data_IF_951283368858
#
_entry.id   IF_951283368858
#
_cell.length_a   1.000
_cell.length_b   1.000
_cell.length_c   1.000
_cell.angle_alpha   90.00
_cell.angle_beta   90.00
_cell.angle_gamma   90.00
#
_symmetry.space_group_name_H-M   'P 1'
#
loop_
_entity.id
_entity.type
_entity.pdbx_description
1 polymer ?
#
# COMPACT_ATOMS: atom_id res chain seq x y z
N UNK A 1 -15.67 -26.41 -41.35
CA UNK A 1 -15.37 -25.85 -40.33
C UNK A 1 -16.64 -25.87 -39.38
N UNK A 2 -15.86 -26.90 -38.06
CA UNK A 2 -16.31 -27.35 -36.94
C UNK A 2 -16.35 -26.44 -35.94
N UNK A 3 -17.41 -25.86 -35.55
CA UNK A 3 -17.56 -24.84 -34.54
C UNK A 3 -17.43 -25.27 -33.43
N UNK A 4 -16.70 -24.51 -32.07
CA UNK A 4 -16.58 -25.15 -30.76
C UNK A 4 -18.16 -25.60 -30.15
N UNK A 5 -19.35 -24.09 -30.89
CA UNK A 5 -20.41 -24.46 -30.30
C UNK A 5 -21.44 -25.59 -30.60
N UNK A 6 -20.40 -26.52 -31.98
CA UNK A 6 -21.34 -27.62 -32.53
C UNK A 6 -20.75 -28.45 -31.89
N UNK A 7 -19.77 -28.59 -30.50
CA UNK A 7 -19.32 -29.93 -30.13
C UNK A 7 -21.12 -30.30 -29.08
N UNK A 8 -21.00 -31.87 -28.89
CA UNK A 8 -21.97 -32.41 -27.70
C UNK A 8 -21.66 -31.85 -26.31
N UNK A 9 -22.44 -31.03 -25.46
CA UNK A 9 -22.63 -30.52 -24.00
C UNK A 9 -21.96 -31.51 -22.93
N UNK A 10 -21.84 -32.90 -23.33
CA UNK A 10 -20.94 -34.01 -22.20
C UNK A 10 -19.55 -33.54 -22.74
N UNK A 11 -19.08 -33.36 -24.16
CA UNK A 11 -17.76 -33.00 -24.17
C UNK A 11 -17.28 -31.99 -23.76
N UNK A 12 -18.08 -30.72 -23.85
CA UNK A 12 -17.55 -29.45 -23.54
C UNK A 12 -17.10 -29.60 -22.49
N UNK A 13 -18.40 -30.29 -21.68
CA UNK A 13 -18.07 -30.24 -19.68
C UNK A 13 -16.96 -31.18 -19.41
N UNK A 14 -16.64 -32.42 -20.07
CA UNK A 14 -15.79 -32.89 -20.21
C UNK A 14 -14.36 -32.31 -19.92
N UNK A 15 -13.79 -31.32 -20.94
CA UNK A 15 -13.12 -30.67 -21.45
C UNK A 15 -13.33 -29.73 -20.13
N UNK A 16 -13.93 -28.77 -20.11
CA UNK A 16 -13.93 -27.82 -19.08
C UNK A 16 -13.76 -28.35 -17.36
N UNK A 17 -13.48 -29.40 -17.54
CA UNK A 17 -13.64 -30.53 -15.83
C UNK A 17 -11.91 -30.53 -15.79
N UNK A 18 -11.14 -30.34 -16.84
CA UNK A 18 -9.88 -29.89 -16.42
C UNK A 18 -9.28 -28.31 -16.08
N UNK A 19 -10.20 -27.19 -16.22
CA UNK A 19 -9.95 -25.97 -16.03
C UNK A 19 -10.03 -25.65 -15.12
N UNK A 20 -9.27 -24.85 -14.69
CA UNK A 20 -9.75 -24.21 -13.15
C UNK A 20 -10.71 -23.59 -13.35
N UNK A 21 -11.41 -23.23 -12.15
CA UNK A 21 -12.61 -22.75 -11.27
C UNK A 21 -13.25 -21.73 -12.30
N UNK A 22 -11.94 -20.56 -12.08
CA UNK A 22 -12.21 -19.12 -13.00
C UNK A 22 -12.09 -19.39 -14.70
N UNK A 23 -11.40 -20.28 -14.95
CA UNK A 23 -11.33 -20.28 -16.37
C UNK A 23 -12.55 -21.38 -16.80
N UNK A 24 -12.91 -22.52 -16.34
CA UNK A 24 -14.08 -22.95 -16.46
C UNK A 24 -15.24 -22.10 -16.58
N UNK A 25 -15.54 -21.11 -15.32
CA UNK A 25 -16.61 -20.14 -15.84
C UNK A 25 -16.68 -19.38 -16.98
N UNK A 26 -15.04 -18.43 -17.29
CA UNK A 26 -15.22 -17.91 -18.71
C UNK A 26 -15.59 -18.78 -19.88
N UNK A 27 -15.02 -20.07 -19.65
CA UNK A 27 -14.90 -21.05 -21.06
C UNK A 27 -16.93 -21.30 -20.93
N UNK A 28 -17.81 -21.21 -20.12
CA UNK A 28 -18.80 -21.72 -20.09
C UNK A 28 -19.73 -20.41 -20.31
N UNK A 29 -19.36 -19.10 -20.24
CA UNK A 29 -19.84 -17.62 -20.51
C UNK A 29 -19.40 -17.67 -22.11
N UNK A 30 -18.33 -18.05 -23.00
CA UNK A 30 -17.46 -18.02 -24.07
C UNK A 30 -18.45 -18.62 -25.40
N UNK A 31 -19.17 -20.10 -24.40
CA UNK A 31 -19.52 -20.71 -25.24
C UNK A 31 -21.00 -20.38 -25.43
N UNK A 32 -21.76 -19.28 -24.79
CA UNK A 32 -22.71 -18.78 -24.89
C UNK A 32 -23.76 -19.29 -24.86
N UNK A 33 -24.17 -20.62 -24.54
CA UNK A 33 -24.90 -21.72 -24.46
C UNK A 33 -26.14 -21.63 -23.55
N UNK A 34 -26.91 -20.95 -22.96
CA UNK A 34 -27.72 -20.31 -21.98
C UNK A 34 -28.55 -21.73 -21.23
N UNK A 35 -28.80 -22.68 -22.16
CA UNK A 35 -29.24 -23.93 -21.75
C UNK A 35 -27.92 -25.02 -21.14
N UNK A 36 -26.40 -24.79 -21.62
CA UNK A 36 -25.95 -25.78 -20.89
C UNK A 36 -24.55 -25.26 -19.92
N UNK A 37 -24.69 -23.92 -19.91
CA UNK A 37 -23.73 -23.22 -19.02
C UNK A 37 -23.52 -24.06 -17.88
N UNK A 38 -24.63 -24.24 -17.04
CA UNK A 38 -24.29 -24.98 -15.59
C UNK A 38 -23.30 -26.48 -15.93
N UNK A 39 -24.32 -27.19 -16.72
CA UNK A 39 -23.32 -28.32 -16.99
C UNK A 39 -22.27 -28.47 -17.34
N UNK A 40 -21.57 -27.43 -18.18
CA UNK A 40 -20.48 -27.01 -18.57
C UNK A 40 -19.63 -26.21 -16.78
N UNK A 41 -20.33 -25.05 -16.93
CA UNK A 41 -19.47 -24.83 -14.92
C UNK A 41 -19.20 -26.35 -14.26
N UNK A 42 -20.60 -27.05 -13.77
CA UNK A 42 -20.44 -27.90 -12.98
C UNK A 42 -21.18 -27.18 -11.84
N UNK A 43 -21.29 -27.95 -10.34
CA UNK A 43 -22.07 -27.53 -9.49
C UNK A 43 -21.06 -27.17 -8.35
N UNK A 44 -19.76 -27.24 -8.07
CA UNK A 44 -18.79 -26.94 -6.98
C UNK A 44 -18.18 -25.76 -7.13
N UNK A 45 -18.67 -25.25 -6.65
CA UNK A 45 -18.20 -23.30 -6.62
C UNK A 45 -17.99 -23.00 -5.30
N UNK A 46 -17.49 -23.53 -4.45
CA UNK A 46 -17.11 -23.04 -3.43
C UNK A 46 -16.59 -21.65 -2.98
N UNK A 47 -15.55 -21.83 -4.43
CA UNK A 47 -14.53 -20.92 -4.47
C UNK A 47 -14.36 -20.54 -5.95
N UNK A 48 -14.53 -19.39 -5.66
CA UNK A 48 -14.51 -18.18 -7.40
C UNK A 48 -13.20 -17.22 -6.75
N UNK A 49 -11.75 -16.92 -7.58
CA UNK A 49 -11.00 -16.28 -7.28
C UNK A 49 -10.12 -16.06 -8.79
N UNK A 50 -9.93 -14.39 -9.36
CA UNK A 50 -9.51 -14.14 -10.48
C UNK A 50 -8.35 -14.01 -10.94
N UNK A 51 -7.51 -13.99 -9.50
CA UNK A 51 -5.97 -14.00 -9.40
C UNK A 51 -4.65 -14.93 -9.63
N UNK A 52 -5.99 -16.70 -9.78
CA UNK A 52 -5.20 -17.60 -10.35
C UNK A 52 -5.57 -18.30 -11.02
N UNK A 53 -5.84 -17.81 -12.51
CA UNK A 53 -6.36 -18.00 -13.86
C UNK A 53 -5.15 -18.24 -14.73
N UNK A 54 -4.06 -17.52 -14.61
CA UNK A 54 -2.78 -18.38 -15.30
C UNK A 54 -1.83 -19.08 -14.15
N UNK A 55 -1.36 -19.03 -13.46
CA UNK A 55 -0.85 -20.53 -12.69
C UNK A 55 -1.78 -21.95 -12.87
N UNK A 56 -2.62 -21.66 -12.33
CA UNK A 56 -3.07 -23.07 -12.31
C UNK A 56 -3.74 -23.63 -14.18
N UNK A 57 -3.70 -22.90 -14.80
CA UNK A 57 -3.42 -22.54 -16.79
C UNK A 57 -2.23 -23.70 -16.88
N UNK A 58 -1.30 -23.01 -16.45
CA UNK A 58 0.41 -23.31 -16.78
C UNK A 58 0.57 -24.55 -16.19
N UNK A 59 0.46 -24.70 -14.90
CA UNK A 59 0.41 -25.85 -14.07
C UNK A 59 0.14 -27.38 -14.64
N UNK A 60 -1.17 -27.21 -15.76
CA UNK A 60 -1.85 -28.51 -15.87
C UNK A 60 -1.03 -29.32 -16.90
N UNK A 61 -0.26 -28.08 -18.11
CA UNK A 61 0.23 -28.45 -19.25
C UNK A 61 1.11 -29.74 -19.00
N UNK A 62 1.39 -31.06 -19.56
CA UNK A 62 2.65 -32.06 -19.39
C UNK A 62 3.28 -31.65 -20.59
N UNK A 63 4.46 -32.16 -20.30
CA UNK A 63 5.18 -32.06 -21.58
C UNK A 63 5.17 -32.69 -23.21
N UNK A 64 4.40 -33.60 -22.83
CA UNK A 64 3.57 -34.76 -24.31
C UNK A 64 2.65 -33.39 -25.49
N UNK A 65 2.26 -32.97 -24.43
CA UNK A 65 1.00 -32.19 -24.68
C UNK A 65 1.57 -30.18 -25.08
N UNK A 66 2.72 -30.34 -24.41
CA UNK A 66 3.50 -29.21 -25.07
C UNK A 66 4.14 -28.80 -26.11
N UNK A 67 4.23 -30.63 -26.39
CA UNK A 67 5.31 -30.30 -27.71
C UNK A 67 4.53 -30.20 -29.03
N UNK A 68 3.10 -30.11 -29.60
CA UNK A 68 2.26 -30.23 -30.26
C UNK A 68 1.78 -28.71 -30.32
N UNK A 69 2.24 -27.93 -28.48
CA UNK A 69 1.36 -26.68 -28.68
C UNK A 69 2.77 -25.72 -28.62
N UNK A 70 4.40 -26.08 -28.88
CA UNK A 70 5.38 -25.53 -29.12
C UNK A 70 5.93 -24.88 -30.74
N UNK A 71 4.88 -25.69 -31.46
CA UNK A 71 5.11 -25.07 -32.70
C UNK A 71 4.35 -23.75 -32.91
N UNK A 72 3.37 -23.51 -31.97
CA UNK A 72 2.37 -22.37 -31.45
C UNK A 72 3.00 -21.24 -30.78
N UNK A 73 3.76 -21.76 -29.67
CA UNK A 73 4.26 -21.25 -28.13
C UNK A 73 5.23 -20.41 -28.36
N UNK A 74 6.58 -20.62 -29.68
CA UNK A 74 7.14 -19.65 -30.07
C UNK A 74 6.35 -18.18 -30.35
N UNK A 75 5.68 -18.13 -30.39
CA UNK A 75 4.86 -16.36 -30.16
C UNK A 75 4.20 -16.59 -29.63
N UNK A 76 3.81 -17.35 -28.17
CA UNK A 76 3.48 -16.71 -26.65
C UNK A 76 4.51 -16.95 -25.72
N UNK A 77 5.71 -16.89 -25.58
CA UNK A 77 6.94 -17.01 -24.70
C UNK A 77 6.49 -15.13 -24.70
N UNK A 78 6.68 -14.21 -25.47
CA UNK A 78 6.52 -12.99 -25.80
C UNK A 78 5.12 -12.33 -24.93
N UNK A 79 4.41 -13.09 -24.47
CA UNK A 79 3.09 -12.47 -24.33
C UNK A 79 2.70 -12.68 -22.28
N UNK A 80 3.77 -13.41 -21.87
CA UNK A 80 3.67 -13.75 -20.36
C UNK A 80 4.18 -12.78 -19.89
N UNK A 81 5.25 -11.92 -20.36
CA UNK A 81 5.20 -10.69 -19.19
C UNK A 81 3.69 -9.73 -19.46
N UNK A 82 3.00 -9.59 -20.22
CA UNK A 82 1.73 -9.75 -20.31
C UNK A 82 0.43 -9.89 -19.89
N UNK A 83 0.40 -10.70 -18.85
CA UNK A 83 -0.24 -11.68 -17.93
C UNK A 83 -1.25 -10.84 -17.03
N UNK A 84 -1.01 -9.58 -16.49
CA UNK A 84 -1.93 -9.19 -15.65
C UNK A 84 -2.56 -8.68 -16.32
N UNK A 85 -2.50 -8.51 -17.88
CA UNK A 85 -3.78 -7.95 -18.84
C UNK A 85 -4.64 -9.02 -19.19
N UNK A 86 -5.08 -10.34 -18.57
CA UNK A 86 -6.17 -10.79 -18.91
C UNK A 86 -7.20 -10.25 -17.45
N UNK A 87 -7.04 -10.70 -16.68
CA UNK A 87 -8.09 -9.87 -15.32
C UNK A 87 -8.23 -8.12 -15.39
N UNK A 88 -7.41 -7.54 -15.53
CA UNK A 88 -7.74 -6.36 -15.76
C UNK A 88 -8.61 -6.18 -17.30
N UNK A 89 -8.73 -6.77 -18.06
CA UNK A 89 -9.77 -6.67 -19.14
C UNK A 89 -10.78 -7.38 -18.61
N UNK A 90 -11.32 -7.93 -18.12
CA UNK A 90 -12.49 -8.23 -17.13
C UNK A 90 -13.33 -7.44 -16.96
N UNK A 91 -14.51 -7.12 -17.88
CA UNK A 91 -15.90 -5.92 -17.97
C UNK A 91 -16.63 -6.72 -16.76
N UNK A 92 -17.68 -6.14 -15.86
CA UNK A 92 -18.67 -5.60 -15.70
C UNK A 92 -19.79 -6.87 -16.51
N UNK A 93 -20.09 -6.66 -17.54
CA UNK A 93 -20.90 -8.31 -17.99
C UNK A 93 -19.88 -9.53 -18.45
N UNK A 94 -18.22 -9.61 -18.13
CA UNK A 94 -17.78 -10.66 -17.99
C UNK A 94 -18.31 -11.33 -16.69
N UNK A 95 -18.39 -10.68 -15.52
CA UNK A 95 -18.25 -10.75 -14.20
C UNK A 95 -19.56 -11.19 -14.09
N UNK A 96 -20.87 -10.68 -14.83
CA UNK A 96 -21.87 -10.94 -14.38
C UNK A 96 -22.28 -11.78 -15.35
N UNK A 97 -21.93 -12.57 -16.53
CA UNK A 97 -21.97 -13.86 -17.26
C UNK A 97 -21.38 -14.94 -16.07
N UNK A 98 -20.20 -14.63 -15.91
CA UNK A 98 -19.49 -15.73 -15.11
C UNK A 98 -20.82 -15.86 -13.93
N UNK A 99 -21.42 -15.44 -12.82
CA UNK A 99 -21.95 -15.20 -12.21
C UNK A 99 -22.97 -15.84 -11.83
N UNK A 100 -23.60 -15.64 -13.39
CA UNK A 100 -25.09 -16.28 -13.93
C UNK A 100 -25.15 -17.47 -14.25
N UNK A 101 -23.68 -17.99 -14.79
CA UNK A 101 -23.49 -19.05 -15.49
C UNK A 101 -23.41 -20.03 -14.33
N UNK A 102 -22.69 -19.80 -12.99
CA UNK A 102 -22.32 -20.75 -11.97
C UNK A 102 -23.39 -20.61 -11.08
N UNK A 103 -24.54 -20.15 -11.37
CA UNK A 103 -25.75 -19.80 -10.34
C UNK A 103 -25.00 -19.12 -8.81
N UNK A 104 -24.45 -18.21 -8.80
CA UNK A 104 -23.77 -17.97 -8.28
C UNK A 104 -24.48 -17.54 -6.55
N UNK A 105 -25.49 -16.61 -6.74
CA UNK A 105 -26.29 -16.52 -5.72
C UNK A 105 -26.81 -17.89 -4.75
N UNK A 106 -27.03 -18.98 -5.26
CA UNK A 106 -27.43 -20.24 -4.32
C UNK A 106 -25.93 -21.01 -4.10
N UNK A 107 -24.77 -21.04 -4.73
CA UNK A 107 -23.58 -21.58 -5.21
C UNK A 107 -22.42 -21.20 -4.60
N UNK A 108 -22.08 -19.76 -4.74
CA UNK A 108 -20.91 -19.12 -4.62
C UNK A 108 -20.67 -18.62 -3.21
N UNK A 109 -19.73 -19.45 -2.18
CA UNK A 109 -19.39 -18.98 -0.64
C UNK A 109 -18.49 -17.75 -1.02
N UNK A 110 -17.66 -18.10 -1.82
CA UNK A 110 -16.29 -16.83 -1.31
C UNK A 110 -15.81 -16.00 -3.09
N UNK A 111 -16.01 -15.12 -3.10
CA UNK A 111 -15.96 -14.21 -3.89
C UNK A 111 -13.88 -13.24 -4.16
N UNK A 112 -13.25 -13.51 -5.00
CA UNK A 112 -12.33 -12.48 -4.78
C UNK A 112 -12.06 -12.12 -6.27
N UNK A 113 -12.23 -10.73 -6.67
CA UNK A 113 -12.14 -10.00 -7.61
C UNK A 113 -10.73 -9.76 -7.84
N UNK A 114 -9.47 -10.16 -7.57
CA UNK A 114 -8.30 -10.29 -7.65
C UNK A 114 -8.03 -9.37 -8.91
N UNK A 115 -7.37 -8.72 -8.91
CA UNK A 115 -7.03 -8.35 -10.32
C UNK A 115 -8.19 -7.56 -11.28
N UNK A 116 -9.47 -7.88 -11.19
CA UNK A 116 -10.57 -7.43 -11.93
C UNK A 116 -10.31 -5.54 -11.83
N UNK A 117 -9.46 -4.92 -12.13
CA UNK A 117 -9.25 -3.45 -11.84
C UNK A 117 -10.23 -2.55 -12.70
N UNK A 118 -10.94 -3.15 -13.71
CA UNK A 118 -11.54 -2.01 -14.58
C UNK A 118 -13.15 -2.13 -14.39
N UNK A 119 -13.57 -3.20 -13.24
CA UNK A 119 -14.74 -2.98 -12.46
C UNK A 119 -15.94 -2.04 -12.36
N UNK A 120 -16.95 -1.23 -12.68
CA UNK A 120 -17.60 -0.35 -11.93
C UNK A 120 -18.04 -0.87 -10.70
N UNK A 121 -18.60 -2.36 -10.79
CA UNK A 121 -19.22 -3.27 -9.68
C UNK A 121 -20.72 -3.70 -9.91
N UNK A 122 -21.12 -3.07 -11.06
CA UNK A 122 -22.37 -3.43 -11.32
C UNK A 122 -22.68 -4.78 -11.93
N UNK A 123 -21.42 -5.76 -12.36
CA UNK A 123 -21.60 -7.13 -12.58
C UNK A 123 -21.76 -7.97 -11.26
N UNK A 124 -21.83 -7.21 -9.94
CA UNK A 124 -22.14 -8.30 -9.14
C UNK A 124 -23.51 -8.49 -9.16
N UNK A 125 -24.41 -7.95 -9.71
CA UNK A 125 -25.55 -7.75 -9.67
C UNK A 125 -26.34 -9.37 -8.89
N UNK A 126 -25.81 -10.56 -9.66
CA UNK A 126 -26.15 -11.47 -9.84
C UNK A 126 -26.10 -12.18 -8.30
N UNK A 127 -25.40 -11.40 -7.26
CA UNK A 127 -25.28 -12.01 -6.01
C UNK A 127 -26.50 -11.17 -4.87
N UNK A 128 -26.83 -10.23 -6.22
CA UNK A 128 -28.38 -10.27 -4.67
C UNK A 128 -29.05 -10.43 -4.37
N UNK A 129 -28.87 -10.71 -2.75
CA UNK A 129 -30.01 -11.43 -1.85
C UNK A 129 -29.07 -12.83 -1.35
N UNK A 130 -28.12 -13.12 -1.94
CA UNK A 130 -27.86 -14.60 -1.85
C UNK A 130 -27.38 -14.51 -0.33
N UNK A 131 -28.15 -15.79 0.35
CA UNK A 131 -27.90 -16.10 1.66
C UNK A 131 -26.35 -17.22 2.08
N UNK A 132 -26.16 -17.78 1.31
CA UNK A 132 -24.90 -18.75 0.86
C UNK A 132 -23.42 -18.05 1.13
N UNK A 133 -23.42 -17.20 0.61
CA UNK A 133 -21.99 -16.44 0.04
C UNK A 133 -21.51 -15.58 1.64
N UNK A 134 -20.55 -15.94 1.94
CA UNK A 134 -19.52 -16.12 3.30
C UNK A 134 -18.20 -15.11 2.96
N UNK A 135 -17.71 -14.91 2.21
CA UNK A 135 -16.60 -13.98 1.98
C UNK A 135 -16.70 -13.18 0.17
N UNK A 136 -16.45 -12.09 0.53
CA UNK A 136 -16.45 -10.84 -0.50
C UNK A 136 -15.15 -10.05 -0.56
N UNK A 137 -14.25 -10.77 -1.32
CA UNK A 137 -12.91 -9.67 -1.25
C UNK A 137 -13.12 -8.64 -2.60
N UNK A 138 -13.12 -7.28 -2.23
CA UNK A 138 -13.31 -6.29 -3.05
C UNK A 138 -12.16 -5.29 -3.42
N UNK A 139 -10.58 -5.86 -3.03
CA UNK A 139 -9.32 -5.42 -3.08
C UNK A 139 -8.92 -4.73 -4.01
N UNK A 140 -9.49 -5.54 -5.09
CA UNK A 140 -9.01 -6.12 -6.84
C UNK A 140 -7.45 -6.08 -6.81
N UNK A 141 -6.78 -6.66 -5.72
CA UNK A 141 -5.52 -6.82 -5.73
C UNK A 141 -5.15 -8.33 -5.22
N UNK A 142 -3.61 -8.42 -5.66
CA UNK A 142 -3.18 -9.64 -5.29
C UNK A 142 -3.01 -10.09 -4.47
N UNK A 143 -2.58 -11.34 -4.00
CA UNK A 143 -1.74 -11.92 -2.54
C UNK A 143 -0.58 -10.89 -2.43
N UNK A 144 -0.68 -10.65 -1.02
CA UNK A 144 0.51 -9.44 -0.55
C UNK A 144 1.13 -8.11 -1.25
N UNK A 145 -0.02 -7.95 -2.16
CA UNK A 145 0.26 -6.58 -2.89
C UNK A 145 -0.35 -5.83 -2.18
N UNK A 146 -0.02 -4.23 -2.59
CA UNK A 146 -0.15 -3.33 -1.81
C UNK A 146 -1.91 -2.65 -2.36
N UNK A 147 -2.95 -2.51 -1.41
CA UNK A 147 -4.21 -2.57 -1.37
C UNK A 147 -4.70 -0.86 -2.84
N UNK A 148 -3.20 0.14 -2.46
CA UNK A 148 -3.08 0.95 -3.58
C UNK A 148 -3.22 0.73 -4.81
N UNK A 149 -4.24 1.37 -5.68
CA UNK A 149 -4.23 1.27 -7.11
C UNK A 149 -3.87 2.58 -7.78
N UNK A 150 -3.07 2.74 -8.68
CA UNK A 150 -2.75 3.79 -10.10
C UNK A 150 -3.04 3.75 -10.98
N UNK A 151 -4.13 3.92 -11.96
CA UNK A 151 -5.00 4.93 -11.37
C UNK A 151 -5.62 4.20 -10.54
N UNK A 152 -6.54 5.05 -9.57
CA UNK A 152 -8.44 4.68 -8.99
C UNK A 152 -8.67 3.65 -9.85
N UNK A 153 -9.18 2.50 -9.20
CA UNK A 153 -10.26 1.74 -9.60
C UNK A 153 -11.64 2.34 -9.80
N UNK A 154 -12.35 2.28 -10.98
CA UNK A 154 -13.97 2.78 -11.04
C UNK A 154 -14.64 1.81 -10.58
N UNK A 155 -14.30 1.03 -9.44
CA UNK A 155 -15.42 0.51 -8.59
C UNK A 155 -16.18 1.23 -7.80
N UNK A 156 -17.53 1.48 -7.93
CA UNK A 156 -18.44 2.49 -7.04
C UNK A 156 -19.08 2.13 -6.14
N UNK A 157 -19.41 2.50 -4.82
CA UNK A 157 -20.03 2.20 -3.96
C UNK A 157 -21.48 2.47 -4.27
N UNK A 158 -21.73 3.28 -5.41
CA UNK A 158 -23.21 3.33 -5.48
C UNK A 158 -23.76 1.73 -6.09
N UNK A 159 -22.59 1.77 -6.88
CA UNK A 159 -23.36 0.43 -7.66
C UNK A 159 -23.06 -0.78 -6.42
N UNK A 160 -22.25 -1.13 -5.72
CA UNK A 160 -22.04 -2.41 -5.09
C UNK A 160 -23.04 -2.44 -3.50
N UNK A 161 -22.74 -1.08 -3.01
CA UNK A 161 -23.66 -1.16 -1.76
C UNK A 161 -25.17 -1.90 -1.83
N UNK A 162 -26.00 -1.49 -2.79
CA UNK A 162 -27.49 -2.05 -2.70
C UNK A 162 -27.07 -3.45 -2.64
N UNK A 163 -25.97 -3.47 -3.37
CA UNK A 163 -26.33 -5.87 -3.69
C UNK A 163 -25.80 -6.16 -2.28
N UNK A 164 -24.52 -5.26 -1.55
CA UNK A 164 -24.60 -5.96 -0.18
C UNK A 164 -25.43 -5.75 0.26
N UNK A 165 -26.18 -4.52 0.76
CA UNK A 165 -27.94 -4.27 1.81
C UNK A 165 -28.03 -5.65 1.53
N UNK A 166 -28.94 -6.17 -0.06
CA UNK A 166 -29.59 -7.03 0.31
C UNK A 166 -29.69 -8.19 0.78
N UNK A 167 -28.09 -8.69 0.96
CA UNK A 167 -27.73 -9.89 1.28
C UNK A 167 -27.44 -9.77 3.07
N UNK A 168 -27.13 -8.69 3.04
CA UNK A 168 -27.53 -8.53 4.66
C UNK A 168 -28.81 -8.24 5.90
N UNK A 169 -29.96 -7.69 4.76
CA UNK A 169 -31.05 -7.39 4.90
C UNK A 169 -31.45 -9.09 4.82
N UNK A 170 -30.41 -10.22 4.70
CA UNK A 170 -31.44 -11.42 4.45
C UNK A 170 -31.40 -12.13 6.48
N UNK A 171 -30.68 -11.29 7.20
CA UNK A 171 -30.86 -11.29 9.06
C UNK A 171 -29.83 -12.71 9.31
N UNK A 172 -30.92 -13.24 10.05
CA UNK A 172 -30.29 -14.88 10.71
C UNK A 172 -29.79 -15.54 8.92
N UNK A 173 -30.25 -15.60 7.85
CA UNK A 173 -30.04 -16.32 6.60
C UNK A 173 -29.03 -16.23 6.06
N UNK A 174 -28.41 -14.63 6.52
CA UNK A 174 -26.93 -14.20 6.00
C UNK A 174 -25.93 -15.32 6.16
N UNK A 175 -25.35 -15.90 5.51
CA UNK A 175 -23.89 -16.41 5.58
C UNK A 175 -22.55 -15.39 5.44
N UNK A 176 -22.78 -14.46 5.68
CA UNK A 176 -21.66 -13.24 5.14
C UNK A 176 -20.95 -13.20 6.09
N UNK A 177 -19.85 -13.55 6.41
CA UNK A 177 -18.88 -12.99 7.13
C UNK A 177 -17.61 -12.45 7.36
N UNK A 178 -17.11 -12.28 6.30
CA UNK A 178 -15.99 -11.35 6.00
C UNK A 178 -16.60 -10.57 4.85
N UNK A 179 -15.89 -9.34 4.58
CA UNK A 179 -15.46 -8.48 3.31
C UNK A 179 -14.65 -7.23 3.67
N UNK A 180 -13.82 -7.48 2.85
CA UNK A 180 -12.71 -6.36 2.36
C UNK A 180 -13.44 -5.39 0.72
N UNK A 181 -12.99 -4.46 1.37
CA UNK A 181 -13.52 -3.08 0.69
C UNK A 181 -11.93 -2.77 -0.31
N UNK A 182 -12.01 -1.62 -1.15
CA UNK A 182 -11.14 -1.35 -1.96
C UNK A 182 -10.61 -0.37 -1.09
N UNK A 183 -9.04 0.05 -0.75
CA UNK A 183 -8.68 0.67 -0.40
C UNK A 183 -9.37 2.45 -0.32
N UNK A 184 -10.11 2.44 -1.76
CA UNK A 184 -10.10 3.98 -2.16
C UNK A 184 -11.48 4.47 -1.21
N UNK A 185 -12.66 3.51 -1.32
CA UNK A 185 -13.57 4.09 -0.44
C UNK A 185 -13.34 4.02 1.38
N UNK A 186 -12.02 3.18 1.94
CA UNK A 186 -11.52 3.19 3.25
C UNK A 186 -11.17 4.56 3.70
N UNK A 187 -10.76 5.47 2.34
CA UNK A 187 -10.64 6.76 2.70
C UNK A 187 -11.21 8.24 3.19
N UNK A 188 -12.18 7.66 2.49
CA UNK A 188 -14.02 8.66 2.56
C UNK A 188 -14.61 8.46 4.49
N UNK A 189 -13.74 8.85 5.01
CA UNK A 189 -14.54 8.67 6.76
C UNK A 189 -16.07 9.78 6.70
N UNK A 190 -16.73 10.16 5.73
CA UNK A 190 -18.13 11.24 5.95
C UNK A 190 -18.57 9.90 6.56
N UNK A 191 -19.48 10.87 7.36
CA UNK A 191 -20.57 9.75 9.21
C UNK A 191 -21.73 9.60 7.79
N UNK A 192 -21.96 10.99 7.18
CA UNK A 192 -23.06 10.74 6.20
C UNK A 192 -23.13 10.21 5.00
N UNK A 193 -22.25 9.31 4.63
CA UNK A 193 -22.11 8.22 3.10
C UNK A 193 -22.72 7.18 3.14
N UNK A 194 -23.20 6.74 2.28
CA UNK A 194 -23.51 5.41 2.11
C UNK A 194 -22.90 3.83 2.40
N UNK A 195 -21.63 4.84 2.08
CA UNK A 195 -20.43 4.03 3.11
C UNK A 195 -20.76 3.49 4.37
N UNK A 196 -20.84 4.70 5.28
CA UNK A 196 -20.75 4.22 6.81
C UNK A 196 -22.15 3.70 7.09
N UNK A 197 -22.93 4.08 6.34
CA UNK A 197 -24.09 3.29 6.25
C UNK A 197 -24.33 2.27 6.58
N UNK A 198 -24.36 1.83 5.18
CA UNK A 198 -23.77 0.26 5.17
C UNK A 198 -22.89 -0.48 6.31
N UNK A 199 -21.74 0.51 6.69
CA UNK A 199 -20.88 0.01 7.69
C UNK A 199 -21.39 -0.15 9.31
N UNK A 200 -22.33 0.76 9.30
CA UNK A 200 -23.73 0.44 10.95
C UNK A 200 -24.24 -0.59 10.29
N UNK A 201 -25.20 -0.84 9.29
CA UNK A 201 -25.95 -2.38 9.42
C UNK A 201 -24.94 -3.47 9.49
N UNK A 202 -23.90 -3.70 8.64
CA UNK A 202 -23.09 -4.28 8.82
C UNK A 202 -22.44 -4.79 10.10
N UNK A 203 -22.34 -3.77 10.89
CA UNK A 203 -21.43 -4.47 12.31
C UNK A 203 -22.82 -4.84 12.72
N UNK A 204 -23.91 -4.15 13.42
CA UNK A 204 -25.17 -4.64 13.41
C UNK A 204 -25.50 -6.03 12.97
N UNK A 205 -25.29 -6.48 12.05
CA UNK A 205 -25.30 -8.01 11.71
C UNK A 205 -24.43 -9.03 12.06
N UNK A 206 -23.30 -8.25 12.34
CA UNK A 206 -21.95 -8.96 13.36
C UNK A 206 -22.13 -9.15 14.54
N UNK A 207 -22.96 -7.81 15.47
CA UNK A 207 -23.02 -8.04 16.53
C UNK A 207 -24.24 -9.22 17.02
N UNK A 208 -25.60 -9.72 15.83
CA UNK A 208 -26.24 -10.28 16.47
C UNK A 208 -26.28 -11.55 16.21
N UNK A 209 -24.76 -12.05 15.44
CA UNK A 209 -24.38 -13.57 15.70
C UNK A 209 -23.64 -14.42 16.57
N UNK A 210 -23.50 -13.12 17.81
CA UNK A 210 -22.59 -13.64 18.79
C UNK A 210 -21.08 -13.88 18.59
N UNK A 211 -20.68 -13.29 17.80
CA UNK A 211 -19.32 -13.89 17.54
C UNK A 211 -18.11 -13.85 18.86
N UNK A 212 -17.91 -15.21 18.57
CA UNK A 212 -17.01 -16.18 19.78
C UNK A 212 -15.28 -15.94 19.69
N UNK A 213 -14.30 -15.57 20.64
CA UNK A 213 -13.17 -16.31 20.08
C UNK A 213 -13.22 -17.29 20.08
N UNK A 214 -12.53 -18.22 18.95
CA UNK A 214 -12.21 -19.28 19.05
C UNK A 214 -11.32 -20.23 19.92
N UNK A 215 -10.23 -18.56 20.40
CA UNK A 215 -9.34 -19.61 21.56
C UNK A 215 -10.29 -19.57 22.71
N UNK A 216 -10.46 -18.11 23.75
CA UNK A 216 -10.51 -18.40 24.68
C UNK A 216 -12.29 -18.22 24.92
N UNK A 217 -13.12 -18.96 23.57
CA UNK A 217 -14.47 -19.26 23.62
C UNK A 217 -15.36 -17.82 24.60
N UNK A 218 -14.85 -16.52 24.54
CA UNK A 218 -15.46 -15.54 24.85
C UNK A 218 -16.33 -14.73 23.85
N UNK A 219 -17.20 -14.43 24.21
CA UNK A 219 -18.12 -13.23 23.72
C UNK A 219 -17.31 -12.14 23.32
N UNK A 220 -16.89 -11.61 22.27
CA UNK A 220 -16.17 -10.47 21.39
C UNK A 220 -16.62 -9.43 21.41
N UNK A 221 -18.39 -9.26 21.97
CA UNK A 221 -18.95 -7.83 22.19
C UNK A 221 -18.40 -8.06 23.91
N UNK A 222 -17.77 -8.48 24.62
CA UNK A 222 -17.87 -8.18 26.39
C UNK A 222 -16.59 -7.39 26.19
N UNK A 223 -15.39 -7.83 25.10
CA UNK A 223 -14.03 -7.65 25.57
C UNK A 223 -13.44 -6.37 25.05
N UNK A 224 -14.49 -5.68 24.91
CA UNK A 224 -14.22 -3.96 23.79
C UNK A 224 -13.35 -4.39 22.21
N UNK A 225 -13.30 -5.49 21.93
CA UNK A 225 -12.37 -6.29 21.10
C UNK A 225 -13.15 -6.49 19.70
N UNK A 226 -14.67 -5.68 19.43
CA UNK A 226 -15.64 -5.92 18.16
C UNK A 226 -15.02 -6.13 16.93
N UNK A 227 -15.51 -7.09 16.43
CA UNK A 227 -15.15 -6.62 15.00
C UNK A 227 -15.41 -5.71 14.48
N UNK A 228 -15.54 -4.42 14.67
CA UNK A 228 -16.21 -3.57 14.25
C UNK A 228 -15.52 -2.77 13.02
N UNK A 229 -15.84 -2.08 12.16
CA UNK A 229 -15.53 -1.17 10.48
C UNK A 229 -15.37 -0.31 10.63
N UNK A 230 -15.82 0.72 12.07
CA UNK A 230 -15.89 2.27 12.51
C UNK A 230 -14.72 3.06 13.05
N UNK A 231 -13.58 2.28 13.07
CA UNK A 231 -12.69 2.98 13.82
C UNK A 231 -12.28 4.43 13.30
N UNK A 232 -12.81 5.10 13.88
CA UNK A 232 -12.62 6.92 12.72
C UNK A 232 -11.05 7.25 13.17
N UNK A 233 -10.34 6.94 14.37
CA UNK A 233 -9.31 7.39 14.47
C UNK A 233 -8.33 6.75 13.95
N UNK A 234 -8.36 5.52 12.95
CA UNK A 234 -7.23 4.76 12.48
C UNK A 234 -7.00 4.33 11.45
N UNK A 235 -5.85 3.98 10.05
CA UNK A 235 -5.65 3.74 8.83
C UNK A 235 -6.93 2.35 8.63
N UNK A 236 -7.62 2.26 9.93
CA UNK A 236 -8.66 0.67 10.18
C UNK A 236 -9.64 1.00 9.64
N UNK A 237 -10.35 1.93 9.41
CA UNK A 237 -11.94 2.61 8.67
C UNK A 237 -12.25 1.99 7.62
N UNK A 238 -12.82 0.74 7.88
CA UNK A 238 -14.05 -0.03 6.71
C UNK A 238 -13.06 -1.01 6.83
N UNK A 239 -12.12 -1.34 7.53
CA UNK A 239 -11.30 -3.14 7.96
C UNK A 239 -12.00 -3.89 8.86
N UNK A 240 -12.42 -5.14 8.57
CA UNK A 240 -12.78 -6.23 9.38
C UNK A 240 -12.02 -6.47 10.49
N UNK A 241 -11.74 -5.92 11.73
CA UNK A 241 -11.03 -6.35 12.75
C UNK A 241 -10.90 -7.70 13.42
N UNK A 242 -10.21 -8.01 14.20
CA UNK A 242 -10.10 -9.72 14.49
C UNK A 242 -10.88 -10.84 14.12
N UNK A 243 -11.01 -10.93 12.65
CA UNK A 243 -11.21 -11.76 12.17
C UNK A 243 -9.91 -12.15 10.95
N UNK A 244 -9.80 -13.35 11.08
CA UNK A 244 -9.18 -13.63 9.95
C UNK A 244 -9.30 -13.93 8.36
N UNK A 245 -8.46 -13.01 7.85
CA UNK A 245 -8.63 -13.33 5.86
C UNK A 245 -8.56 -14.64 5.82
N UNK A 246 -8.28 -15.68 5.78
CA UNK A 246 -8.11 -16.82 5.44
C UNK A 246 -9.37 -17.96 6.19
N UNK A 247 -8.65 -18.07 7.03
CA UNK A 247 -9.98 -19.10 7.95
C UNK A 247 -11.42 -18.40 8.28
N UNK A 248 -11.43 -17.36 7.90
CA UNK A 248 -12.66 -16.71 8.52
C UNK A 248 -12.61 -16.46 10.29
N UNK A 249 -11.91 -17.16 11.02
CA UNK A 249 -11.99 -17.76 12.58
C UNK A 249 -11.90 -16.01 13.26
N UNK A 250 -12.45 -16.25 13.82
CA UNK A 250 -12.18 -14.78 15.21
C UNK A 250 -11.25 -14.83 16.32
N UNK A 251 -10.70 -13.82 16.59
CA UNK A 251 -9.72 -13.80 17.67
C UNK A 251 -9.89 -13.10 18.63
N UNK A 252 -9.89 -13.00 19.70
CA UNK A 252 -9.52 -11.94 20.93
C UNK A 252 -7.92 -11.36 21.02
N UNK A 253 -8.42 -9.48 21.20
CA UNK A 253 -7.38 -9.00 21.29
C UNK A 253 -6.01 -9.68 22.58
N UNK A 254 -6.63 -10.23 23.06
CA UNK A 254 -5.80 -10.52 24.29
C UNK A 254 -5.71 -11.99 24.31
N UNK A 255 -5.88 -12.51 23.37
CA UNK A 255 -5.69 -14.01 23.05
C UNK A 255 -4.19 -14.31 22.61
N UNK A 256 -3.28 -15.08 23.42
CA UNK A 256 -1.51 -14.64 23.43
C UNK A 256 -1.79 -16.77 23.29
N UNK A 257 -0.56 -17.12 22.61
CA UNK A 257 0.14 -18.16 22.54
C UNK A 257 0.71 -18.37 24.37
N UNK A 258 1.84 -19.27 24.36
CA UNK A 258 1.73 -19.68 25.37
C UNK A 258 3.65 -18.70 25.36
N UNK A 259 3.89 -18.24 24.37
CA UNK A 259 4.87 -17.32 24.14
C UNK A 259 5.18 -15.75 24.30
N UNK A 260 3.47 -15.37 24.49
CA UNK A 260 2.82 -14.25 24.44
C UNK A 260 2.34 -13.51 23.50
N UNK A 261 2.70 -14.35 22.22
CA UNK A 261 2.20 -13.30 20.56
C UNK A 261 1.27 -14.12 20.68
N UNK A 262 0.29 -12.74 20.28
CA UNK A 262 -1.14 -12.67 19.91
C UNK A 262 -1.33 -13.64 18.88
N UNK A 263 -3.14 -14.54 18.78
CA UNK A 263 -3.20 -15.29 18.01
C UNK A 263 -3.77 -14.38 16.39
N UNK A 264 -4.36 -13.60 16.30
CA UNK A 264 -4.11 -12.72 15.41
C UNK A 264 -3.09 -11.28 15.34
N UNK A 265 -2.90 -11.86 14.20
CA UNK A 265 -1.65 -10.69 13.61
C UNK A 265 -2.38 -8.97 13.92
N UNK A 266 -1.36 -7.89 14.23
CA UNK A 266 -2.10 -6.66 13.56
C UNK A 266 -2.66 -6.58 11.85
N UNK A 267 -3.07 -6.43 11.27
CA UNK A 267 -2.98 -5.84 9.55
C UNK A 267 -1.87 -5.92 9.01
N UNK A 268 -0.97 -6.51 8.33
CA UNK A 268 -0.66 -6.28 7.35
C UNK A 268 -0.35 -4.92 7.24
N UNK A 269 0.75 -4.33 7.44
CA UNK A 269 1.14 -2.95 7.01
C UNK A 269 0.89 -2.60 5.44
N UNK A 270 1.42 -3.75 4.48
CA UNK A 270 1.86 -4.10 2.76
C UNK A 270 0.15 -4.15 2.45
N UNK A 271 -0.44 -5.42 2.75
CA UNK A 271 -1.60 -6.11 2.17
C UNK A 271 -2.76 -5.68 2.54
N UNK A 272 -2.46 -4.70 4.02
CA UNK A 272 -3.97 -4.76 5.03
C UNK A 272 -4.71 -5.48 5.17
N UNK A 273 -4.47 -7.05 5.17
CA UNK A 273 -5.41 -8.22 5.70
C UNK A 273 -5.30 -8.43 6.90
N UNK A 274 -5.70 -9.27 7.64
CA UNK A 274 -5.74 -9.28 8.75
C UNK A 274 -5.24 -11.48 8.94
N UNK A 275 -4.31 -12.17 9.60
CA UNK A 275 -4.11 -13.11 9.64
C UNK A 275 -3.91 -13.55 11.16
N UNK A 276 -4.10 -14.89 11.13
CA UNK A 276 -3.87 -15.73 12.59
C UNK A 276 -2.60 -16.46 12.19
N UNK A 277 -1.76 -17.08 13.39
CA UNK A 277 -0.87 -17.56 13.52
C UNK A 277 -1.01 -19.22 12.87
N UNK A 278 -2.05 -19.42 12.71
CA UNK A 278 -1.90 -20.68 11.92
C UNK A 278 -2.29 -20.36 10.21
N UNK A 279 -2.93 -19.20 9.96
CA UNK A 279 -2.94 -19.39 8.39
C UNK A 279 -1.20 -18.72 8.01
N UNK A 280 -1.07 -17.75 8.62
CA UNK A 280 0.43 -17.52 7.76
C UNK A 280 1.19 -16.97 9.36
N UNK A 281 2.19 -16.45 9.18
CA UNK A 281 3.65 -16.58 9.66
C UNK A 281 2.93 -14.88 9.45
N UNK A 282 2.95 -14.31 10.79
CA UNK A 282 3.17 -12.59 10.81
C UNK A 282 4.56 -11.95 11.31
N UNK A 283 5.56 -11.32 11.26
CA UNK A 283 6.24 -10.97 11.56
C UNK A 283 6.41 -9.34 12.38
N UNK A 284 6.87 -8.95 13.22
CA UNK A 284 6.86 -7.48 13.85
C UNK A 284 8.11 -6.64 13.29
N UNK A 285 8.14 -5.96 12.41
CA UNK A 285 9.46 -4.72 12.43
C UNK A 285 9.54 -3.91 13.63
N UNK A 286 10.50 -4.48 14.51
CA UNK A 286 11.16 -3.59 15.98
C UNK A 286 11.12 -1.89 15.69
N UNK A 287 11.40 -1.51 14.47
CA UNK A 287 11.76 -0.28 14.59
C UNK A 287 10.23 0.36 14.37
N UNK A 288 9.96 0.29 13.79
CA UNK A 288 8.16 1.03 13.65
C UNK A 288 7.05 -0.15 13.80
N UNK A 289 7.19 -0.72 14.42
CA UNK A 289 6.21 -1.73 15.43
C UNK A 289 4.95 -2.29 14.34
N UNK A 290 5.01 -2.45 13.38
CA UNK A 290 4.28 -2.60 12.30
C UNK A 290 4.56 -4.16 12.00
N UNK A 291 2.96 -4.55 11.85
CA UNK A 291 3.02 -5.70 11.42
C UNK A 291 2.97 -6.45 9.73
N UNK A 292 4.02 -7.64 10.10
CA UNK A 292 3.98 -8.35 8.11
C UNK A 292 3.52 -9.11 8.22
N UNK A 293 2.45 -10.01 6.90
CA UNK A 293 2.78 -11.24 6.71
C UNK A 293 4.04 -11.69 6.15
N UNK A 294 4.79 -12.53 6.55
CA UNK A 294 5.94 -13.65 5.81
C UNK A 294 6.13 -13.20 4.62
N UNK A 295 4.98 -13.61 3.61
CA UNK A 295 4.78 -13.40 2.44
C UNK A 295 4.96 -12.18 1.74
N UNK A 296 4.60 -10.67 2.39
CA UNK A 296 4.35 -9.53 1.94
C UNK A 296 6.01 -8.90 1.81
N UNK A 297 6.81 -9.09 2.59
CA UNK A 297 8.22 -8.62 2.72
C UNK A 297 9.41 -9.76 3.59
N UNK A 298 10.63 -9.69 2.91
CA UNK A 298 11.66 -10.26 3.70
C UNK A 298 11.87 -9.21 4.32
N UNK A 299 11.84 -9.72 5.44
CA UNK A 299 12.68 -9.35 6.89
C UNK A 299 14.43 -9.57 6.61
N UNK A 300 14.57 -8.21 7.04
CA UNK A 300 16.16 -8.49 7.47
C UNK A 300 16.52 -8.01 8.97
N UNK A 301 17.59 -9.15 9.09
CA UNK A 301 18.09 -8.68 10.31
C UNK A 301 18.86 -7.52 10.94
N UNK A 302 18.70 -6.57 12.12
CA UNK A 302 19.60 -5.80 11.95
C UNK A 302 20.90 -6.33 12.33
N UNK A 303 22.40 -6.51 11.70
CA UNK A 303 23.58 -6.62 12.13
C UNK A 303 23.65 -6.16 14.02
N UNK A 304 23.45 -4.85 14.00
CA UNK A 304 23.54 -4.67 15.75
C UNK A 304 22.56 -5.01 16.98
N UNK A 305 21.43 -5.01 16.76
CA UNK A 305 20.31 -5.16 18.23
C UNK A 305 19.52 -7.04 17.68
N UNK A 306 19.90 -7.50 16.07
CA UNK A 306 19.53 -9.19 15.82
C UNK A 306 18.12 -9.05 15.75
N UNK A 307 17.67 -7.48 15.54
CA UNK A 307 15.82 -7.33 15.27
C UNK A 307 15.56 -7.76 13.81
N UNK A 308 14.22 -8.35 13.68
CA UNK A 308 13.87 -8.25 12.44
C UNK A 308 13.49 -6.91 12.16
N UNK A 309 13.58 -5.86 10.58
CA UNK A 309 13.75 -4.62 10.24
C UNK A 309 12.95 -4.78 8.95
N UNK A 310 11.77 -4.13 8.67
CA UNK A 310 11.10 -4.02 7.40
C UNK A 310 11.92 -3.02 6.24
N UNK A 311 11.89 -3.71 5.16
CA UNK A 311 12.98 -2.66 4.30
C UNK A 311 12.68 -0.93 4.27
N UNK A 312 11.35 -0.70 5.06
CA UNK A 312 11.43 0.83 5.35
C UNK A 312 12.15 1.40 6.09
N UNK A 313 12.80 0.96 7.12
CA UNK A 313 12.97 1.15 8.51
C UNK A 313 14.58 0.15 8.50
N UNK A 314 14.98 -0.19 7.12
CA UNK A 314 16.67 -0.58 6.67
C UNK A 314 16.93 0.68 6.44
N UNK A 315 18.09 0.94 6.77
CA UNK A 315 18.69 2.34 5.95
C UNK A 315 20.36 1.82 5.90
N UNK A 316 21.42 1.80 5.27
CA UNK A 316 22.67 1.62 4.89
C UNK A 316 23.23 3.04 5.72
N UNK A 317 24.05 3.13 6.57
CA UNK A 317 24.68 3.94 6.95
C UNK A 317 26.08 4.30 6.02
N UNK A 318 25.49 6.00 6.15
CA UNK A 318 26.51 6.63 4.97
C UNK A 318 28.22 7.16 5.70
N UNK A 319 28.49 6.43 6.74
CA UNK A 319 29.76 6.39 7.20
C UNK A 319 30.42 5.38 6.64
N UNK A 320 30.10 3.47 7.72
CA UNK A 320 30.30 2.52 7.78
C UNK A 320 29.86 1.68 6.37
N UNK A 321 28.93 1.57 5.47
CA UNK A 321 28.25 1.66 4.73
C UNK A 321 27.75 0.11 5.11
N UNK A 322 27.32 -0.03 6.25
CA UNK A 322 26.97 -1.12 7.28
C UNK A 322 25.54 -0.71 7.05
N UNK A 323 24.43 -2.03 6.76
CA UNK A 323 23.05 -1.69 6.92
C UNK A 323 22.67 -1.80 8.26
N UNK A 324 21.21 -0.75 8.53
CA UNK A 324 21.10 -1.10 10.19
C UNK A 324 19.62 -0.25 10.40
N UNK A 325 18.97 -1.12 11.34
CA UNK A 325 17.81 -0.20 11.58
C UNK A 325 17.71 1.07 11.69
N UNK A 326 16.74 1.66 11.97
CA UNK A 326 16.46 3.26 12.53
C UNK A 326 16.48 3.26 13.63
N UNK A 327 15.94 2.11 14.70
CA UNK A 327 16.53 2.31 15.94
C UNK A 327 18.43 2.18 16.30
N UNK A 328 18.90 1.88 15.37
CA UNK A 328 20.08 1.68 16.12
C UNK A 328 20.34 2.48 14.96
N UNK A 329 19.87 3.58 14.77
CA UNK A 329 20.35 5.10 13.84
C UNK A 329 20.34 6.02 15.30
N UNK A 330 21.12 6.59 15.46
CA UNK A 330 21.06 7.62 16.27
C UNK A 330 20.63 8.60 15.49
N UNK A 331 19.30 8.94 16.25
CA UNK A 331 18.70 10.33 16.10
C UNK A 331 19.69 11.92 15.84
N UNK A 332 20.59 11.88 15.95
CA UNK A 332 21.47 12.92 15.74
C UNK A 332 21.58 13.33 14.40
N UNK A 333 20.60 13.75 14.24
CA UNK A 333 20.47 14.24 13.03
C UNK A 333 21.88 15.88 13.16
N UNK A 334 22.31 15.89 12.03
CA UNK A 334 23.09 17.26 12.07
C UNK A 334 22.04 18.39 11.67
N UNK A 335 22.32 19.06 12.82
CA UNK A 335 21.38 20.31 12.59
C UNK A 335 21.45 21.49 11.97
N UNK A 336 22.55 21.52 10.99
CA UNK A 336 23.00 22.30 9.60
C UNK A 336 22.39 21.21 8.62
N UNK A 337 21.84 21.97 7.26
CA UNK A 337 21.66 21.34 6.13
C UNK A 337 22.24 21.06 5.59
N UNK A 338 23.91 20.88 5.38
CA UNK A 338 25.29 20.33 5.04
C UNK A 338 24.56 18.25 4.48
N UNK A 339 24.10 17.92 5.87
CA UNK A 339 23.76 16.29 5.83
C UNK A 339 22.26 16.37 6.23
N UNK A 340 21.23 16.84 5.74
CA UNK A 340 20.10 16.26 5.95
C UNK A 340 19.50 14.70 5.47
N UNK A 341 20.62 14.24 4.31
CA UNK A 341 20.20 12.85 3.81
C UNK A 341 21.18 12.29 3.93
N UNK A 342 22.26 12.29 5.55
CA UNK A 342 23.46 11.57 5.74
C UNK A 342 22.87 10.44 6.77
N UNK A 343 22.70 9.09 6.57
CA UNK A 343 22.24 8.40 8.23
C UNK A 343 23.81 8.30 9.27
N UNK A 344 23.58 8.36 10.05
CA UNK A 344 25.07 7.53 10.85
C UNK A 344 24.11 6.80 12.06
N UNK A 345 24.92 5.55 11.92
CA UNK A 345 24.57 4.59 13.01
C UNK A 345 25.26 5.10 14.27
N UNK A 346 24.22 4.58 15.52
CA UNK A 346 24.66 4.60 16.77
C UNK A 346 26.26 4.56 16.96
N UNK A 347 26.70 3.00 16.29
CA UNK A 347 28.18 2.72 16.61
C UNK A 347 29.25 3.78 16.20
N UNK A 348 28.93 4.39 14.98
CA UNK A 348 29.73 5.00 14.09
C UNK A 348 29.47 6.87 15.07
N UNK A 349 28.63 7.34 15.75
CA UNK A 349 28.15 8.23 16.77
C UNK A 349 29.08 8.47 18.33
N UNK A 350 28.87 6.95 18.85
CA UNK A 350 29.26 6.38 20.00
C UNK A 350 31.09 6.36 19.59
N UNK A 351 31.60 6.07 18.57
CA UNK A 351 33.13 6.15 18.51
C UNK A 351 34.06 7.41 18.33
N UNK A 352 33.23 8.76 18.73
CA UNK A 352 33.95 9.96 19.14
C UNK A 352 34.42 10.96 18.03
N UNK A 353 34.96 9.98 16.74
CA UNK A 353 35.14 10.20 15.33
C UNK A 353 34.01 11.06 14.77
N UNK A 354 32.36 11.37 15.24
CA UNK A 354 31.51 11.62 14.29
C UNK A 354 31.13 13.18 14.71
N UNK A 355 31.27 13.57 15.85
CA UNK A 355 30.93 15.10 16.07
C UNK A 355 32.13 15.58 16.76
N UNK A 356 31.79 17.09 16.33
CA UNK A 356 32.95 18.35 17.52
C UNK A 356 31.71 19.31 17.83
N UNK A 357 32.03 19.16 19.12
CA UNK A 357 30.90 20.22 19.56
C UNK A 357 31.77 21.69 19.50
N UNK A 358 30.49 22.94 19.01
CA UNK A 358 30.88 24.09 19.06
C UNK A 358 30.88 24.24 20.48
N UNK A 359 31.83 25.17 21.14
CA UNK A 359 31.59 25.33 22.38
C UNK A 359 30.83 27.07 23.07
N UNK A 360 30.49 27.63 21.71
CA UNK A 360 29.97 29.13 22.00
C UNK A 360 28.51 28.76 21.68
N UNK A 361 28.01 27.87 20.39
CA UNK A 361 26.92 28.16 20.71
C UNK A 361 26.27 26.40 20.64
N UNK A 362 26.98 25.75 21.55
CA UNK A 362 26.49 24.40 21.98
C UNK A 362 25.94 23.13 21.24
N UNK A 363 26.36 23.45 20.10
CA UNK A 363 25.80 22.53 18.87
C UNK A 363 26.67 21.81 18.57
N UNK A 364 26.24 20.38 18.53
CA UNK A 364 27.04 19.14 17.29
C UNK A 364 27.46 19.54 16.00
N UNK A 365 28.53 19.78 15.39
CA UNK A 365 28.48 19.23 13.81
C UNK A 365 29.73 18.07 13.43
N UNK A 366 28.86 17.27 12.33
CA UNK A 366 29.31 16.46 11.91
C UNK A 366 30.77 16.43 11.62
N UNK A 367 31.62 15.51 11.61
CA UNK A 367 33.33 15.81 11.63
C UNK A 367 33.50 15.39 9.72
N UNK A 368 32.49 14.84 9.09
CA UNK A 368 33.00 14.71 7.77
C UNK A 368 31.83 15.17 6.76
N UNK A 369 30.99 16.45 7.67
CA UNK A 369 30.29 17.89 7.12
C UNK A 369 31.22 18.71 6.90
N UNK A 370 32.49 18.65 6.55
CA UNK A 370 33.58 19.30 5.76
C UNK A 370 35.02 19.57 5.58
N UNK A 371 35.65 19.28 5.12
CA UNK A 371 37.30 20.50 5.05
C UNK A 371 37.46 21.30 4.50
N UNK A 372 35.94 21.71 3.49
CA UNK A 372 36.11 22.91 3.22
C UNK A 372 34.88 24.10 3.49
N UNK A 373 33.82 23.43 4.85
CA UNK A 373 32.59 24.78 5.01
C UNK A 373 32.81 25.40 5.99
N UNK A 374 32.01 26.25 5.82
CA UNK A 374 31.75 27.64 6.49
C UNK A 374 31.20 27.46 8.56
N UNK A 375 30.96 26.03 8.11
CA UNK A 375 30.43 25.29 9.88
C UNK A 375 31.78 24.22 10.32
N UNK A 376 32.77 24.01 9.59
CA UNK A 376 33.86 23.11 9.88
C UNK A 376 34.04 23.84 11.57
N UNK A 377 34.17 23.03 12.40
CA UNK A 377 34.15 22.71 13.72
C UNK A 377 35.96 22.50 14.13
N UNK A 378 36.94 23.67 13.72
CA UNK A 378 37.96 23.32 13.84
C UNK A 378 38.60 23.82 15.19
N UNK A 379 39.49 23.39 15.90
CA UNK A 379 39.94 23.69 16.97
C UNK A 379 41.06 25.00 16.17
N UNK A 380 41.80 25.72 17.12
CA UNK A 380 42.43 27.46 16.87
C UNK A 380 43.11 26.92 18.25
N UNK A 381 44.75 26.40 18.00
CA UNK A 381 45.73 26.54 18.59
C UNK A 381 46.14 27.82 18.99
N UNK A 382 46.07 28.94 18.96
CA UNK A 382 46.08 30.86 19.08
C UNK A 382 45.28 30.55 20.18
N UNK A 383 43.93 30.58 20.07
CA UNK A 383 42.91 30.92 21.36
C UNK A 383 42.11 29.76 22.01
N UNK A 384 42.97 28.88 21.77
CA UNK A 384 42.43 27.43 22.34
C UNK A 384 41.56 27.16 22.56
N UNK A 385 40.34 27.53 21.59
CA UNK A 385 39.06 27.20 21.43
C UNK A 385 38.58 26.93 20.14
N UNK A 386 37.35 25.59 20.44
CA UNK A 386 36.90 24.56 19.28
C UNK A 386 35.30 25.48 19.03
N UNK A 387 35.80 26.08 17.57
CA UNK A 387 34.60 27.11 17.22
C UNK A 387 34.25 26.24 15.71
N UNK A 388 32.80 26.62 15.17
CA UNK A 388 32.33 26.38 14.12
C UNK A 388 32.93 27.97 13.51
N UNK A 389 32.38 27.68 12.20
CA UNK A 389 33.78 28.97 11.32
C UNK A 389 32.49 30.14 11.81
N UNK A 390 31.23 30.03 11.73
CA UNK A 390 29.87 30.88 11.53
C UNK A 390 30.46 32.27 13.28
N UNK A 391 30.29 30.69 14.50
CA UNK A 391 31.11 31.40 15.96
C UNK A 391 32.44 31.93 15.63
N UNK A 392 33.17 31.86 15.04
CA UNK A 392 34.44 32.24 14.41
C UNK A 392 34.61 33.50 14.12
N UNK A 393 33.98 33.54 13.07
CA UNK A 393 33.44 34.81 12.36
C UNK A 393 33.37 36.14 13.26
N UNK A 394 32.22 35.55 14.49
CA UNK A 394 31.43 36.60 15.53
C UNK A 394 32.25 36.86 16.28
N UNK A 395 33.53 35.81 16.87
CA UNK A 395 34.57 36.19 17.95
C UNK A 395 35.43 36.78 17.79
N UNK A 396 35.90 36.91 15.95
CA UNK A 396 36.95 37.39 15.49
C UNK A 396 36.72 38.99 15.34
N UNK A 397 35.41 39.06 14.95
CA UNK A 397 34.89 40.54 14.71
C UNK A 397 34.57 41.19 16.17
N UNK A 398 34.49 41.24 17.57
CA UNK A 398 34.57 41.52 18.51
C UNK A 398 35.36 41.50 19.88
N UNK A 399 36.61 40.60 19.63
CA UNK A 399 37.61 41.08 20.03
C UNK A 399 38.87 40.47 20.19
N UNK A 400 39.30 39.64 18.84
CA UNK A 400 40.52 39.08 18.39
C UNK A 400 40.87 39.09 17.69
N UNK A 401 42.20 39.60 16.72
CA UNK A 401 42.59 39.50 15.67
C UNK A 401 44.08 38.38 15.78
N UNK A 402 43.18 37.37 15.69
CA UNK A 402 43.73 35.92 15.58
C UNK A 402 43.96 35.99 14.15
N UNK A 403 45.04 36.49 13.65
CA UNK A 403 45.31 36.19 11.73
C UNK A 403 45.12 34.62 11.23
N UNK A 404 45.49 33.47 12.34
CA UNK A 404 44.49 32.35 11.91
C UNK A 404 43.26 32.03 11.91
N UNK A 405 42.65 32.66 12.60
CA UNK A 405 41.01 32.53 12.82
C UNK A 405 40.79 33.44 11.41
N UNK A 406 40.94 34.56 10.89
CA UNK A 406 40.73 35.52 10.26
C UNK A 406 40.64 34.27 9.07
N UNK A 407 41.71 33.71 8.69
CA UNK A 407 42.75 32.73 7.19
C UNK A 407 41.55 31.76 6.69
N UNK A 408 40.82 31.21 8.01
CA UNK A 408 39.85 30.21 7.90
C UNK A 408 38.68 30.67 7.47
N UNK A 409 38.16 32.04 8.02
CA UNK A 409 36.79 32.48 7.95
C UNK A 409 36.81 33.52 6.68
N UNK A 410 37.84 33.37 5.90
CA UNK A 410 37.52 34.51 4.76
C UNK A 410 37.04 33.98 3.71
N UNK A 411 37.35 32.77 2.74
CA UNK A 411 36.45 31.74 2.14
C UNK A 411 35.05 31.44 2.11
N UNK A 412 34.61 31.63 3.48
CA UNK A 412 33.55 31.38 3.77
C UNK A 412 32.66 32.50 3.21
N UNK A 413 33.23 33.86 3.50
CA UNK A 413 32.47 35.28 3.44
C UNK A 413 32.52 35.75 2.22
N UNK A 414 33.19 35.23 1.35
CA UNK A 414 33.49 34.84 -0.31
C UNK A 414 32.57 34.10 -0.72
N UNK A 415 32.16 32.92 -0.61
CA UNK A 415 31.31 31.78 -1.18
C UNK A 415 29.71 32.82 -0.73
N UNK A 416 29.52 33.05 0.70
CA UNK A 416 28.36 33.55 1.19
C UNK A 416 27.82 34.96 0.27
N UNK A 417 28.99 35.60 0.12
CA UNK A 417 28.74 37.44 -0.69
C UNK A 417 28.30 36.87 -2.21
N UNK A 418 28.92 35.69 -2.69
CA UNK A 418 28.51 35.05 -4.19
C UNK A 418 27.50 34.73 -3.98
N UNK A 419 27.00 33.81 -3.52
CA UNK A 419 25.53 33.31 -3.06
C UNK A 419 24.89 33.89 -3.22
N UNK A 420 24.59 35.07 -2.05
CA UNK A 420 23.93 35.99 -1.95
C UNK A 420 23.88 36.93 -3.33
N UNK A 421 24.61 37.19 -4.06
CA UNK A 421 24.37 38.02 -5.49
C UNK A 421 23.42 37.16 -6.49
N UNK A 422 23.81 35.89 -5.99
CA UNK A 422 23.25 35.09 -7.44
C UNK A 422 21.76 35.26 -7.04
N UNK A 423 21.59 34.92 -5.99
CA UNK A 423 20.01 34.90 -5.62
C UNK A 423 19.39 36.13 -5.50
N UNK A 424 19.91 36.92 -5.04
CA UNK A 424 19.61 38.71 -5.76
C UNK A 424 19.39 38.77 -7.35
N UNK A 425 20.08 38.57 -8.04
CA UNK A 425 20.28 38.48 -9.63
C UNK A 425 18.66 37.76 -10.12
N UNK A 426 18.61 36.52 -9.33
CA UNK A 426 17.45 35.62 -9.92
C UNK A 426 15.83 36.28 -9.02
N UNK A 427 15.99 36.41 -7.93
CA UNK A 427 14.75 37.69 -7.73
C UNK A 427 14.99 39.02 -8.53
N UNK A 428 15.61 39.48 -9.23
CA UNK A 428 15.92 40.54 -9.89
C UNK A 428 15.15 40.33 -11.30
N UNK A 429 15.12 38.78 -12.07
CA UNK A 429 14.67 38.43 -12.90
C UNK A 429 13.50 37.97 -12.56
N UNK A 430 12.73 36.93 -11.71
CA UNK A 430 11.52 36.80 -11.44
C UNK A 430 10.96 38.18 -11.62
N UNK A 431 11.61 39.50 -10.59
CA UNK A 431 10.35 40.49 -10.86
C UNK A 431 10.44 41.25 -11.94
N UNK A 432 11.35 41.16 -12.75
CA UNK A 432 11.24 41.47 -14.30
C UNK A 432 10.57 40.92 -15.15
N UNK A 433 10.05 39.46 -14.94
CA UNK A 433 9.32 38.55 -15.37
C UNK A 433 7.69 38.83 -15.02
N UNK A 434 7.34 39.09 -13.70
CA UNK A 434 6.17 39.50 -13.09
C UNK A 434 5.72 40.96 -13.74
N UNK A 435 6.59 41.44 -14.27
CA UNK A 435 6.47 42.94 -14.18
C UNK A 435 5.70 43.02 -15.79
N UNK A 436 6.45 42.29 -16.54
CA UNK A 436 6.14 41.76 -17.74
C UNK A 436 4.60 40.81 -18.13
N UNK A 437 4.54 40.52 -17.54
CA UNK A 437 3.03 39.85 -17.49
C UNK A 437 1.98 40.27 -16.67
N UNK A 438 2.63 41.54 -15.77
CA UNK A 438 1.55 42.38 -15.68
C UNK A 438 1.47 43.49 -16.65
N UNK A 439 2.29 44.34 -17.48
CA UNK A 439 2.12 44.86 -18.48
C UNK A 439 1.45 44.40 -19.79
N UNK A 440 1.28 43.25 -19.58
CA UNK A 440 0.55 42.56 -21.03
C UNK A 440 -0.82 42.31 -20.41
N UNK A 441 -0.74 41.99 -18.95
CA UNK A 441 -2.87 42.00 -18.45
C UNK A 441 -2.94 43.54 -18.72
N UNK A 442 -2.55 44.18 -18.41
CA UNK A 442 -2.77 46.00 -18.29
C UNK A 442 -3.52 45.71 -20.06
N UNK A 443 -2.93 45.32 -21.13
CA UNK A 443 -2.95 45.65 -22.71
C UNK A 443 -4.69 44.93 -23.11
N UNK A 444 -4.16 43.56 -22.26
CA UNK A 444 -5.68 43.20 -22.58
C UNK A 444 -6.87 43.31 -21.97
N UNK A 445 -6.63 43.90 -20.74
CA UNK A 445 -7.74 44.67 -19.95
C UNK A 445 -8.45 46.23 -20.75
N UNK A 446 -7.24 46.81 -21.48
CA UNK A 446 -7.45 48.31 -22.06
C UNK A 446 -7.90 47.77 -23.20
N UNK A 447 -7.94 47.05 -24.42
CA UNK A 447 -8.75 46.54 -25.53
C UNK A 447 -9.83 45.65 -25.00
N UNK A 448 -10.24 44.96 -23.71
CA UNK A 448 -11.80 44.98 -23.73
C UNK A 448 -12.19 46.27 -23.39
N UNK A 449 -11.99 47.26 -22.52
CA UNK A 449 -12.61 48.25 -21.90
C UNK A 449 -12.88 48.82 -23.10
N UNK A 450 -11.96 49.18 -24.39
CA UNK A 450 -12.07 49.81 -25.75
C UNK A 450 -13.49 49.47 -26.41
N UNK A 451 -13.33 48.02 -26.35
CA UNK A 451 -14.79 47.51 -26.98
C UNK A 451 -16.13 47.84 -26.54
N UNK A 452 -16.09 47.75 -24.77
CA UNK A 452 -17.33 48.29 -24.11
C UNK A 452 -17.64 49.84 -24.38
N UNK A 453 -16.50 50.39 -24.68
CA UNK A 453 -17.31 51.76 -25.20
C UNK A 453 -17.62 52.15 -26.37
N UNK A 454 -17.69 51.34 -27.28
CA UNK A 454 -17.93 50.91 -28.99
C UNK A 454 -19.58 50.44 -28.96
N UNK A 455 -19.70 49.58 -28.11
CA UNK A 455 -21.40 49.26 -28.04
C UNK A 455 -21.96 49.86 -27.54
#
# INVERSE_FOLDING_TARGET
>A
MMYLSDLPTGALAHVSSFLAAPSRALFAVALNSRESSSAIAGDDWEYLDFGHIEKDLAAKLIDDDIRDIIVAYQLCQYYLEKDLDLAAKISDDDIRGVLLSIDAVNNLKKLRLTNCINISGAGLEPLRGSTIIQQIDLSLVGDHESPRLDPEPPISCAEVIPILDSIIERGEECSLEYLQFPNEWRKERNTESDFHAFLTRYNELLCSRAVVCLKCNHDMFEVYSMPTMMEMSDSRYGTQNFTCYNCMDHYCEYCADDGGVYYIGGSCKKCERIYCLHCKKVDVCGPCGSWYCADCIDFKQCPKCDGNTCPDCFSECSRCHENTCSDCVSGASCHNTCCADKISCNHCAENGDAFRWCDRCSVDYCVDCCDSDIYAVKFCDVCEDTLCGQCRVKKCMEWRNCARCYHFSFPALLEDKERTQTKNNEMENENKEQRNEINELKRKVKDLTGELEEV
#
